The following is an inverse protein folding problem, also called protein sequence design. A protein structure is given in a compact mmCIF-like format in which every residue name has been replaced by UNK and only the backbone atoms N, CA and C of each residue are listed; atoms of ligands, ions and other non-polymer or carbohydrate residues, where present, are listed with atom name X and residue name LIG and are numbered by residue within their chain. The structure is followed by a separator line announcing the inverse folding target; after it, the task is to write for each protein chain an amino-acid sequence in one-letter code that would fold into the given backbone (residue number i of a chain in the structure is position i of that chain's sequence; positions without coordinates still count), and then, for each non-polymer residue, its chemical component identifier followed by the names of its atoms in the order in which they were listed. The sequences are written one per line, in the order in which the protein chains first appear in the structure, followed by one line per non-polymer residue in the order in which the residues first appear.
data_IF_146728480432
#
_entry.id   IF_146728480432
#
_cell.length_a   1.000
_cell.length_b   1.000
_cell.length_c   1.000
_cell.angle_alpha   90.00
_cell.angle_beta   90.00
_cell.angle_gamma   90.00
#
_symmetry.space_group_name_H-M   'P 1'
#
loop_
_entity.id
_entity.type
_entity.pdbx_description
1 polymer ?
#
# COMPACT_ATOMS: atom_id res chain seq x y z
N UNK A 1 22.74 1.31 -27.55
CA UNK A 1 22.06 -0.53 -26.94
C UNK A 1 20.95 0.00 -27.36
N UNK A 2 20.25 -0.97 -27.90
CA UNK A 2 18.59 -0.91 -28.00
C UNK A 2 18.12 -0.77 -26.83
N UNK A 3 17.39 -0.04 -26.36
CA UNK A 3 16.15 -0.10 -25.36
C UNK A 3 15.43 -0.94 -25.42
N UNK A 4 15.00 -2.50 -24.51
CA UNK A 4 13.75 -2.86 -24.93
C UNK A 4 12.08 -2.44 -24.66
N UNK A 5 11.07 -2.94 -25.12
CA UNK A 5 10.50 -2.20 -25.28
C UNK A 5 9.77 -2.03 -23.51
N UNK A 6 10.05 -3.29 -22.56
CA UNK A 6 9.67 -3.58 -21.22
C UNK A 6 10.16 -2.07 -20.41
N UNK A 7 11.66 -1.98 -20.71
CA UNK A 7 12.59 -0.75 -20.27
C UNK A 7 11.38 0.44 -20.57
N UNK A 8 11.48 1.08 -21.99
CA UNK A 8 10.46 1.98 -22.14
C UNK A 8 9.13 1.98 -21.93
N UNK A 9 8.47 1.03 -21.40
CA UNK A 9 7.28 1.45 -20.96
C UNK A 9 7.49 1.49 -19.08
N UNK A 10 8.52 1.29 -18.63
CA UNK A 10 8.97 1.33 -17.50
C UNK A 10 9.64 2.94 -17.37
N UNK A 11 10.05 3.25 -17.93
CA UNK A 11 10.26 4.79 -18.39
C UNK A 11 9.52 5.96 -18.39
N UNK A 12 8.20 5.37 -19.68
CA UNK A 12 6.96 5.78 -19.38
C UNK A 12 6.12 6.00 -17.84
N UNK A 13 5.90 5.01 -17.60
CA UNK A 13 5.78 4.73 -16.37
C UNK A 13 6.14 5.46 -15.15
N UNK A 14 7.52 5.49 -15.44
CA UNK A 14 8.39 6.31 -14.12
C UNK A 14 7.90 8.45 -14.53
N UNK A 15 7.74 8.24 -15.56
CA UNK A 15 7.50 9.57 -16.49
C UNK A 15 6.25 10.27 -15.77
N UNK A 16 5.22 9.63 -16.09
CA UNK A 16 4.27 9.65 -15.84
C UNK A 16 3.67 9.84 -14.10
N UNK A 17 3.87 9.28 -13.43
CA UNK A 17 4.20 8.99 -12.04
C UNK A 17 4.58 10.50 -11.54
N UNK A 18 5.78 10.87 -11.91
CA UNK A 18 6.70 12.02 -11.84
C UNK A 18 5.13 13.33 -11.96
N UNK A 19 5.44 13.52 -13.52
CA UNK A 19 4.11 14.83 -13.33
C UNK A 19 2.85 14.08 -13.00
N UNK A 20 2.45 13.40 -12.35
CA UNK A 20 1.51 13.05 -11.39
C UNK A 20 2.46 14.35 -10.09
N UNK A 21 2.38 14.00 -9.99
CA UNK A 21 3.28 14.11 -8.35
C UNK A 21 2.97 15.73 -8.03
N UNK A 22 3.77 16.19 -9.55
CA UNK A 22 4.12 17.58 -9.64
C UNK A 22 2.91 18.49 -10.18
N UNK A 23 2.24 17.69 -10.87
CA UNK A 23 0.90 18.50 -11.06
C UNK A 23 -0.62 17.79 -10.83
N UNK A 24 -0.83 16.91 -10.26
CA UNK A 24 -1.89 15.98 -10.54
C UNK A 24 -2.52 15.48 -11.60
N UNK A 25 -3.68 14.46 -11.51
CA UNK A 25 -4.04 13.81 -12.36
C UNK A 25 -4.57 14.38 -13.97
N UNK A 26 -5.50 15.51 -12.86
CA UNK A 26 -6.26 15.84 -13.76
C UNK A 26 -6.04 17.46 -14.99
N UNK A 27 -4.60 17.43 -14.45
CA UNK A 27 -4.17 18.16 -15.43
C UNK A 27 -2.77 17.72 -16.27
N UNK A 28 -1.98 16.38 -15.96
CA UNK A 28 -1.00 15.36 -16.78
C UNK A 28 -2.03 14.79 -17.81
N UNK A 29 -1.49 15.53 -19.19
CA UNK A 29 -1.99 14.70 -20.34
C UNK A 29 -1.00 13.60 -21.17
N UNK A 30 -1.54 12.75 -22.09
CA UNK A 30 -0.28 11.99 -22.70
C UNK A 30 0.60 12.86 -23.67
N UNK A 31 0.42 13.52 -23.91
CA UNK A 31 1.58 15.06 -24.77
C UNK A 31 2.49 14.79 -23.38
N UNK A 32 2.20 15.44 -22.52
CA UNK A 32 3.06 16.07 -21.57
C UNK A 32 3.89 14.49 -21.24
N UNK A 33 3.46 13.59 -20.91
CA UNK A 33 4.39 12.41 -21.28
C UNK A 33 5.09 11.82 -21.79
N UNK A 34 4.92 11.48 -23.37
CA UNK A 34 5.45 11.63 -24.48
C UNK A 34 6.58 12.65 -24.20
N UNK A 35 6.38 14.08 -24.18
CA UNK A 35 7.54 15.33 -24.07
C UNK A 35 8.43 14.40 -22.62
N UNK A 36 7.71 14.55 -21.84
CA UNK A 36 8.82 14.17 -20.63
C UNK A 36 9.49 13.28 -21.05
N UNK A 37 8.92 12.17 -21.76
CA UNK A 37 10.10 10.52 -22.08
C UNK A 37 10.74 10.77 -23.13
N UNK A 38 10.56 11.99 -23.95
CA UNK A 38 11.27 12.16 -25.36
C UNK A 38 10.97 10.99 -26.53
N UNK A 39 9.53 11.05 -26.54
CA UNK A 39 8.84 10.34 -27.56
C UNK A 39 8.07 11.66 -28.33
N UNK A 40 7.40 10.73 -29.39
CA UNK A 40 6.60 11.52 -30.52
C UNK A 40 5.01 10.80 -29.43
N UNK A 41 3.88 11.84 -30.20
CA UNK A 41 2.79 11.11 -29.77
C UNK A 41 2.20 9.81 -29.67
N UNK A 42 2.56 9.74 -31.59
CA UNK A 42 2.19 8.46 -31.79
C UNK A 42 2.95 7.02 -31.20
N UNK A 43 4.35 7.62 -31.06
CA UNK A 43 5.43 6.87 -30.55
C UNK A 43 5.26 6.52 -28.92
N UNK A 44 4.40 7.49 -27.83
CA UNK A 44 3.35 7.09 -26.95
C UNK A 44 2.31 6.03 -26.95
N UNK A 45 1.23 6.42 -27.97
CA UNK A 45 0.01 5.60 -27.99
C UNK A 45 0.44 4.01 -28.94
N UNK A 46 1.40 4.03 -29.28
CA UNK A 46 2.03 2.68 -29.47
C UNK A 46 2.20 1.24 -28.43
N UNK A 47 2.49 2.40 -27.12
CA UNK A 47 2.62 1.78 -25.68
C UNK A 47 1.44 1.90 -24.76
N UNK A 48 0.98 2.89 -25.30
CA UNK A 48 -0.48 3.26 -23.97
C UNK A 48 -1.22 3.72 -24.57
N UNK A 49 -2.41 3.55 -24.86
CA UNK A 49 -3.70 4.24 -25.89
C UNK A 49 -4.50 4.88 -25.01
N UNK A 50 -4.53 5.33 -23.95
CA UNK A 50 -5.00 5.74 -23.03
C UNK A 50 -4.05 6.18 -21.58
N UNK A 51 -4.83 7.41 -20.54
CA UNK A 51 -4.45 7.80 -19.63
C UNK A 51 -4.98 6.73 -18.64
N UNK A 52 -5.47 5.79 -18.61
CA UNK A 52 -6.46 4.91 -17.69
C UNK A 52 -5.52 3.72 -18.00
N UNK A 53 -5.50 3.35 -19.51
CA UNK A 53 -4.00 2.35 -19.22
C UNK A 53 -2.91 2.21 -18.51
N UNK A 54 -2.14 3.15 -19.00
CA UNK A 54 -1.04 4.03 -18.04
C UNK A 54 -1.17 3.98 -16.88
N UNK A 55 -2.08 4.63 -16.58
CA UNK A 55 -2.40 4.23 -14.65
C UNK A 55 -2.68 3.30 -14.40
N UNK A 56 -3.34 2.23 -14.93
CA UNK A 56 -3.56 0.80 -14.70
C UNK A 56 -2.28 -0.37 -14.57
N UNK A 57 -1.33 0.35 -15.46
CA UNK A 57 -0.04 -0.67 -15.84
C UNK A 57 0.94 0.41 -14.72
N UNK A 58 1.10 1.35 -14.33
CA UNK A 58 1.58 2.01 -13.55
C UNK A 58 0.98 1.17 -12.12
N UNK A 59 0.10 1.27 -11.60
CA UNK A 59 -0.40 0.55 -10.23
C UNK A 59 0.12 -1.05 -10.31
N UNK A 60 0.12 -1.52 -11.29
CA UNK A 60 0.09 -3.10 -11.57
C UNK A 60 1.93 -3.01 -11.46
N UNK A 61 2.83 -2.33 -11.79
CA UNK A 61 4.14 -2.40 -11.94
C UNK A 61 4.40 -1.86 -10.49
N UNK A 62 4.00 -1.34 -10.05
CA UNK A 62 4.40 -0.58 -8.40
C UNK A 62 4.00 -1.80 -7.40
N UNK A 63 2.68 -2.31 -7.52
CA UNK A 63 1.91 -3.38 -7.03
C UNK A 63 2.96 -4.58 -6.86
N UNK A 64 3.35 -5.24 -8.57
CA UNK A 64 4.33 -6.18 -8.40
C UNK A 64 5.70 -6.22 -7.88
N UNK A 65 6.44 -4.92 -7.72
CA UNK A 65 7.85 -4.52 -7.12
C UNK A 65 7.39 -4.57 -5.38
N UNK A 66 6.27 -4.30 -5.01
CA UNK A 66 6.22 -4.52 -3.54
C UNK A 66 6.09 -5.62 -3.44
N UNK A 67 5.05 -6.49 -4.18
CA UNK A 67 5.22 -7.69 -3.71
C UNK A 67 6.57 -8.80 -3.56
N UNK A 68 7.10 -8.25 -4.67
CA UNK A 68 8.63 -9.01 -4.89
C UNK A 68 9.24 -8.90 -3.85
N UNK A 69 9.49 -7.90 -3.15
CA UNK A 69 10.00 -7.46 -2.14
C UNK A 69 9.79 -7.88 -1.28
N UNK A 70 8.63 -7.62 -0.91
CA UNK A 70 7.78 -9.03 0.27
C UNK A 70 7.84 -10.58 0.46
N UNK A 71 8.01 -10.84 -0.34
CA UNK A 71 8.12 -12.37 -0.99
C UNK A 71 9.70 -12.74 -0.47
N UNK A 72 10.71 -11.81 -0.95
CA UNK A 72 11.78 -11.71 -0.68
C UNK A 72 12.20 -11.66 0.83
N UNK A 73 11.79 -10.77 1.40
CA UNK A 73 11.39 -10.78 2.91
C UNK A 73 11.15 -12.18 3.54
N UNK A 74 10.06 -12.52 3.17
CA UNK A 74 9.35 -13.39 3.93
C UNK A 74 9.85 -15.10 3.94
N UNK A 75 10.59 -14.45 2.70
CA UNK A 75 11.51 -16.05 2.23
C UNK A 75 12.74 -16.59 3.11
N UNK A 76 12.79 -15.33 4.42
CA UNK A 76 13.84 -15.06 4.98
C UNK A 76 13.64 -16.24 6.66
N UNK A 77 12.10 -16.38 6.63
CA UNK A 77 11.66 -16.96 7.92
C UNK A 77 11.45 -18.89 7.93
N UNK A 78 12.16 -18.74 9.22
CA UNK A 78 12.69 -20.25 9.55
C UNK A 78 11.26 -20.79 9.33
N UNK A 79 10.28 -20.10 10.17
CA UNK A 79 8.85 -20.89 10.98
C UNK A 79 7.68 -19.62 10.63
N UNK A 80 6.36 -20.25 10.88
CA UNK A 80 5.39 -19.22 10.76
C UNK A 80 5.49 -18.38 11.69
N UNK A 81 6.33 -18.31 13.10
CA UNK A 81 5.85 -16.97 13.66
C UNK A 81 6.95 -15.86 13.22
N UNK A 82 7.84 -16.12 13.06
CA UNK A 82 9.22 -15.34 12.32
C UNK A 82 8.19 -14.88 10.78
N UNK A 83 6.96 -15.63 9.92
CA UNK A 83 6.97 -14.85 9.19
C UNK A 83 5.70 -13.47 9.46
N UNK A 84 5.23 -13.94 10.45
CA UNK A 84 4.21 -12.70 10.91
C UNK A 84 5.09 -11.91 11.41
N UNK A 85 6.41 -11.95 12.15
CA UNK A 85 7.13 -11.24 12.24
C UNK A 85 7.97 -10.05 11.69
N UNK A 86 8.41 -10.74 10.60
CA UNK A 86 8.82 -10.50 9.07
C UNK A 86 7.94 -9.69 8.16
N UNK A 87 6.62 -10.25 8.34
CA UNK A 87 5.62 -8.94 7.84
C UNK A 87 5.37 -7.90 8.26
N UNK A 88 5.32 -7.95 9.70
CA UNK A 88 4.68 -6.47 10.57
C UNK A 88 5.80 -5.84 10.39
N UNK A 89 7.17 -6.01 10.76
CA UNK A 89 8.62 -5.50 10.55
C UNK A 89 8.67 -5.02 9.16
N UNK A 90 7.95 -5.92 8.29
CA UNK A 90 8.29 -4.91 6.51
C UNK A 90 7.20 -4.32 6.34
N UNK A 91 5.89 -4.19 7.07
CA UNK A 91 4.70 -2.80 6.91
C UNK A 91 5.36 -1.93 7.48
N UNK A 92 6.16 -1.83 8.82
CA UNK A 92 6.70 -0.95 9.81
C UNK A 92 7.54 0.20 9.28
N UNK A 93 8.79 -0.78 8.58
CA UNK A 93 10.04 -0.11 7.87
C UNK A 93 9.23 0.34 6.04
N UNK A 94 8.31 0.37 5.99
CA UNK A 94 7.64 0.73 4.56
C UNK A 94 7.37 1.84 4.51
N UNK A 95 6.97 3.14 5.28
CA UNK A 95 6.96 4.33 5.22
C UNK A 95 8.46 5.04 5.17
N UNK A 96 9.55 4.23 5.80
CA UNK A 96 10.78 4.72 5.33
C UNK A 96 11.83 4.25 4.67
N UNK A 97 11.62 3.64 3.41
CA UNK A 97 12.32 2.96 2.41
C UNK A 97 12.05 4.36 1.59
N UNK A 98 13.07 4.37 0.64
CA UNK A 98 13.72 5.87 -0.26
C UNK A 98 13.09 5.25 -1.63
N UNK A 99 13.07 4.21 -1.93
CA UNK A 99 12.18 4.39 -3.23
C UNK A 99 10.37 4.55 -3.36
N UNK A 100 10.27 3.63 -1.96
CA UNK A 100 8.97 3.67 -1.45
C UNK A 100 8.20 5.12 -0.85
N UNK A 101 8.87 5.72 -0.38
CA UNK A 101 8.46 7.20 0.07
C UNK A 101 8.70 8.13 -1.23
N UNK A 102 9.76 7.76 -2.23
CA UNK A 102 9.64 8.56 -3.48
C UNK A 102 8.53 8.86 -4.54
N UNK A 103 8.26 7.45 -4.29
CA UNK A 103 6.93 6.97 -5.27
C UNK A 103 5.16 7.05 -4.44
N UNK A 104 5.26 7.47 -3.16
CA UNK A 104 4.33 7.87 -2.27
C UNK A 104 4.20 9.29 -2.12
N UNK A 105 5.28 10.19 -2.66
CA UNK A 105 5.17 11.60 -2.27
C UNK A 105 4.14 12.30 -2.72
N UNK A 106 3.19 12.17 -3.01
CA UNK A 106 1.87 12.75 -3.72
C UNK A 106 1.97 13.89 -2.40
N UNK A 107 0.93 15.58 -3.05
CA UNK A 107 0.34 16.31 -2.14
C UNK A 107 -0.93 16.03 -1.89
N UNK A 108 -1.61 15.89 -1.13
CA UNK A 108 -3.06 15.79 -0.12
C UNK A 108 -3.88 16.38 -1.61
N UNK A 109 -3.89 17.12 -2.21
CA UNK A 109 -5.01 17.25 -3.16
C UNK A 109 -4.83 16.39 -4.37
N UNK A 110 -3.46 16.23 -4.97
CA UNK A 110 -2.98 15.15 -5.52
C UNK A 110 -3.81 13.78 -5.26
N UNK A 111 -3.51 13.55 -4.04
CA UNK A 111 -4.22 12.18 -3.88
C UNK A 111 -5.86 12.23 -3.36
N UNK A 112 -6.20 13.10 -3.26
CA UNK A 112 -7.90 13.32 -3.19
C UNK A 112 -8.30 13.00 -4.62
N UNK A 113 -7.25 14.40 -5.61
CA UNK A 113 -7.83 13.88 -7.12
C UNK A 113 -7.52 12.66 -7.83
N UNK A 114 -6.52 12.04 -7.34
CA UNK A 114 -6.46 10.62 -7.84
C UNK A 114 -7.45 9.60 -7.48
N UNK A 115 -7.92 9.45 -5.58
CA UNK A 115 -8.87 8.59 -5.37
C UNK A 115 -10.64 8.75 -5.86
N UNK A 116 -10.60 10.20 -6.45
CA UNK A 116 -11.82 10.72 -6.88
C UNK A 116 -11.92 10.12 -9.01
N UNK A 117 -10.07 10.15 -9.29
CA UNK A 117 -10.27 9.81 -10.23
C UNK A 117 -9.95 7.91 -10.70
N UNK A 118 -9.78 7.37 -9.77
CA UNK A 118 -9.81 6.02 -9.87
C UNK A 118 -11.20 5.29 -9.09
N UNK A 119 -12.02 5.87 -8.06
CA UNK A 119 -13.62 5.13 -8.14
C UNK A 119 -14.31 5.39 -9.65
N UNK A 120 -14.19 6.46 -10.39
CA UNK A 120 -14.50 6.50 -12.28
C UNK A 120 -14.20 5.91 -12.73
N UNK A 121 -12.58 5.33 -12.92
CA UNK A 121 -12.09 4.19 -13.45
C UNK A 121 -12.51 2.70 -13.48
N UNK A 122 -13.56 1.86 -13.99
CA UNK A 122 -14.05 0.54 -13.46
C UNK A 122 -12.53 -0.49 -13.75
N UNK A 123 -11.94 0.01 -14.53
CA UNK A 123 -10.89 -1.04 -14.82
C UNK A 123 -9.79 -1.26 -13.40
N UNK A 124 -9.37 0.12 -13.11
CA UNK A 124 -8.63 0.46 -11.90
C UNK A 124 -8.93 0.17 -10.45
N UNK A 125 -10.58 0.02 -10.66
CA UNK A 125 -11.23 0.07 -9.45
C UNK A 125 -11.20 -1.77 -9.39
N UNK A 126 -11.94 -2.94 -10.22
CA UNK A 126 -12.00 -3.75 -10.65
C UNK A 126 -9.84 -4.12 -10.16
N UNK A 127 -9.13 -3.86 -10.62
CA UNK A 127 -8.05 -3.90 -9.99
C UNK A 127 -7.32 -4.38 -8.75
N UNK A 128 -7.74 -2.99 -8.30
CA UNK A 128 -7.43 -2.81 -7.04
C UNK A 128 -8.19 -3.48 -5.79
N UNK A 129 -9.67 -3.67 -6.53
CA UNK A 129 -10.50 -5.22 -5.42
C UNK A 129 -9.85 -6.68 -5.50
N UNK A 130 -9.26 -6.92 -6.40
CA UNK A 130 -9.11 -8.25 -7.48
C UNK A 130 -7.62 -8.19 -6.26
N UNK A 131 -6.77 -7.32 -6.13
CA UNK A 131 -5.38 -7.23 -5.42
C UNK A 131 -5.71 -7.45 -3.85
N UNK A 132 -6.95 -6.52 -3.21
CA UNK A 132 -7.27 -6.54 -1.84
C UNK A 132 -7.84 -7.35 -1.51
N UNK A 133 -8.39 -8.77 -2.20
CA UNK A 133 -8.80 -9.58 -2.48
C UNK A 133 -7.19 -10.85 -2.01
N UNK A 134 -6.70 -10.68 -3.14
CA UNK A 134 -5.34 -11.72 -2.90
C UNK A 134 -4.66 -11.49 -2.00
N UNK A 135 -4.57 -9.99 -1.47
CA UNK A 135 -3.97 -9.91 -0.34
C UNK A 135 -4.51 -10.03 0.84
N UNK A 136 -5.55 -10.27 0.96
CA UNK A 136 -6.50 -10.72 2.30
C UNK A 136 -6.34 -12.40 2.18
N UNK A 137 -6.28 -12.92 0.90
CA UNK A 137 -6.03 -14.74 0.76
C UNK A 137 -4.96 -14.92 1.46
N UNK A 138 -3.62 -14.39 0.77
CA UNK A 138 -2.10 -14.14 1.36
C UNK A 138 -1.86 -14.27 2.98
N UNK A 139 -2.48 -13.43 3.32
CA UNK A 139 -2.92 -13.10 4.45
C UNK A 139 -3.44 -13.82 5.35
N UNK A 140 -4.63 -14.38 5.11
CA UNK A 140 -5.10 -15.72 5.60
C UNK A 140 -4.46 -17.08 5.55
N UNK A 141 -3.98 -17.23 4.43
CA UNK A 141 -2.54 -18.59 4.45
C UNK A 141 -1.37 -18.43 5.73
N UNK A 142 -0.96 -17.29 5.39
CA UNK A 142 0.01 -17.42 6.22
C UNK A 142 -0.21 -17.06 8.01
N UNK A 143 -1.65 -16.31 8.51
CA UNK A 143 -2.12 -16.51 9.78
C UNK A 143 -2.99 -18.32 10.35
N UNK A 144 -2.92 -18.72 8.95
CA UNK A 144 -3.47 -20.59 9.17
C UNK A 144 -2.40 -21.39 9.68
N UNK A 145 -1.11 -20.91 8.97
CA UNK A 145 0.10 -21.77 9.02
C UNK A 145 0.68 -21.19 10.41
N UNK A 146 0.10 -19.90 10.87
CA UNK A 146 0.90 -19.81 12.60
C UNK A 146 0.10 -20.53 13.19
N UNK A 147 -1.15 -20.55 13.01
CA UNK A 147 -2.16 -20.98 14.01
C UNK A 147 -2.29 -22.50 13.98
N UNK A 148 -1.70 -23.00 13.60
CA UNK A 148 -1.70 -24.82 13.15
C UNK A 148 -3.75 -25.12 12.29
N UNK A 149 -4.04 -24.05 11.85
CA UNK A 149 -5.24 -24.68 11.76
C UNK A 149 -5.77 -24.39 9.84
N UNK A 150 -6.68 -25.09 9.22
CA UNK A 150 -6.98 -24.74 7.73
C UNK A 150 -7.24 -23.46 7.58
N UNK A 151 -6.92 -22.98 6.07
CA UNK A 151 -6.77 -21.92 5.64
C UNK A 151 -8.12 -22.04 5.48
N UNK A 152 -9.02 -23.08 4.93
CA UNK A 152 -10.38 -22.87 4.79
C UNK A 152 -11.35 -22.56 5.63
N UNK A 153 -10.95 -22.56 7.25
CA UNK A 153 -11.80 -22.29 8.48
C UNK A 153 -12.20 -20.72 8.39
N UNK A 154 -13.25 -20.26 8.23
CA UNK A 154 -14.28 -19.34 7.98
C UNK A 154 -13.37 -18.17 9.32
N UNK A 155 -13.32 -18.75 10.42
CA UNK A 155 -12.90 -18.16 11.17
C UNK A 155 -11.16 -17.27 10.95
N UNK A 156 -10.58 -18.01 10.51
CA UNK A 156 -9.20 -17.58 10.33
C UNK A 156 -9.07 -16.40 9.45
N UNK A 157 -10.07 -16.69 7.96
CA UNK A 157 -10.30 -15.47 7.36
C UNK A 157 -10.93 -13.83 7.93
N UNK A 158 -11.51 -14.31 9.29
CA UNK A 158 -11.90 -13.12 9.98
C UNK A 158 -10.72 -12.55 10.94
N UNK A 159 -10.21 -13.39 11.37
CA UNK A 159 -8.58 -12.91 12.09
C UNK A 159 -8.00 -12.48 11.07
N UNK A 160 -7.57 -12.94 10.21
CA UNK A 160 -6.75 -12.02 8.99
C UNK A 160 -7.55 -10.64 8.28
N UNK A 161 -8.76 -10.12 8.58
CA UNK A 161 -8.98 -9.29 7.83
C UNK A 161 -8.89 -8.12 9.47
N UNK A 162 -9.19 -8.85 10.48
CA UNK A 162 -8.66 -8.11 11.92
C UNK A 162 -7.41 -7.76 11.77
N UNK A 163 -6.65 -8.55 11.91
CA UNK A 163 -4.86 -8.62 11.78
C UNK A 163 -4.60 -7.25 10.55
N UNK A 164 -5.27 -7.98 9.16
CA UNK A 164 -4.74 -6.95 8.27
C UNK A 164 -5.37 -5.17 8.53
N UNK A 165 -6.37 -5.09 9.09
CA UNK A 165 -6.57 -3.63 9.29
C UNK A 165 -5.89 -2.71 10.71
N UNK A 166 -5.55 -4.05 11.61
CA UNK A 166 -4.04 -2.84 12.11
C UNK A 166 -3.75 -2.92 11.76
N UNK A 167 -2.83 -3.55 10.85
CA UNK A 167 -1.84 -3.02 9.87
C UNK A 167 -1.65 -2.05 9.55
N UNK A 168 -3.29 -1.82 8.45
CA UNK A 168 -2.85 -0.72 7.62
C UNK A 168 -3.60 0.10 8.38
N UNK A 169 -4.38 0.34 9.26
CA UNK A 169 -4.64 1.81 10.11
C UNK A 169 -3.52 2.83 10.94
N UNK A 170 -2.47 1.51 11.54
CA UNK A 170 -0.73 2.05 11.88
C UNK A 170 -0.16 2.21 10.81
N UNK A 171 -0.44 1.90 9.79
CA UNK A 171 0.81 2.20 8.34
C UNK A 171 -0.06 3.39 8.29
N UNK A 172 -1.14 3.95 7.72
CA UNK A 172 -1.94 5.03 7.41
C UNK A 172 -1.35 6.10 8.61
N UNK A 173 -0.89 6.00 9.70
CA UNK A 173 -0.78 6.99 10.83
C UNK A 173 0.89 7.52 10.79
N UNK A 174 1.75 5.73 10.16
CA UNK A 174 3.14 6.07 9.89
C UNK A 174 3.18 6.98 8.64
N UNK A 175 2.45 7.36 7.65
CA UNK A 175 2.70 7.84 6.23
C UNK A 175 2.37 9.36 6.55
N UNK A 176 2.04 9.85 7.28
CA UNK A 176 1.47 11.32 7.47
C UNK A 176 0.54 11.15 6.31
N UNK A 177 -0.04 10.34 5.65
CA UNK A 177 -1.32 10.85 4.68
C UNK A 177 -2.63 11.38 5.30
N UNK A 178 -3.02 12.48 5.04
CA UNK A 178 -4.34 12.91 5.40
C UNK A 178 -5.24 13.56 6.48
N UNK A 179 -4.32 13.00 7.72
CA UNK A 179 -4.74 14.06 8.81
C UNK A 179 -4.28 15.16 8.76
N UNK A 180 -2.97 15.86 8.35
CA UNK A 180 -2.70 16.98 8.75
C UNK A 180 -3.60 18.25 7.60
N UNK A 181 -4.29 17.55 7.33
CA UNK A 181 -5.16 18.65 6.19
C UNK A 181 -7.11 18.32 6.41
N UNK A 182 -6.94 17.32 7.20
CA UNK A 182 -8.51 17.47 7.72
C UNK A 182 -8.63 18.38 9.02
N UNK A 183 -7.51 18.59 9.76
CA UNK A 183 -7.82 19.88 10.93
C UNK A 183 -6.69 21.01 10.72
N UNK A 184 -5.85 21.63 9.31
CA UNK A 184 -5.81 22.54 9.73
C UNK A 184 -6.52 23.55 9.02
N UNK A 185 -7.91 22.80 9.04
CA UNK A 185 -9.16 23.69 8.62
C UNK A 185 -10.15 23.84 10.04
N UNK A 186 -10.01 23.55 11.29
CA UNK A 186 -10.41 22.98 12.47
C UNK A 186 -10.31 24.11 13.66
N UNK A 187 -11.00 25.14 13.78
CA UNK A 187 -11.16 25.90 14.79
C UNK A 187 -10.75 25.37 16.08
N UNK A 188 -10.89 24.10 16.12
CA UNK A 188 -11.30 23.44 17.47
C UNK A 188 -9.79 23.04 18.03
N UNK A 189 -9.64 23.68 19.10
CA UNK A 189 -8.35 23.78 19.81
C UNK A 189 -8.18 22.00 20.38
N UNK A 190 -9.73 21.37 21.07
CA UNK A 190 -9.26 20.25 21.55
C UNK A 190 -9.22 19.06 20.36
N UNK A 191 -9.29 19.04 19.30
CA UNK A 191 -9.52 18.44 18.07
C UNK A 191 -7.82 18.59 17.79
N UNK A 192 -7.22 19.50 17.73
CA UNK A 192 -5.76 19.43 17.41
C UNK A 192 -4.77 19.37 18.83
N UNK A 193 -5.43 19.19 19.77
CA UNK A 193 -4.61 18.65 20.72
C UNK A 193 -4.60 17.07 21.03
N UNK A 194 -6.02 16.52 20.64
CA UNK A 194 -6.04 15.20 20.77
C UNK A 194 -5.28 14.48 19.32
N UNK A 195 -5.21 15.52 18.19
CA UNK A 195 -4.25 15.01 17.00
C UNK A 195 -2.42 15.32 17.77
N UNK A 196 -2.22 15.92 18.09
CA UNK A 196 -1.34 16.09 18.45
C UNK A 196 -0.60 15.49 19.36
N UNK A 197 -1.33 14.85 20.54
CA UNK A 197 -1.53 13.60 21.18
C UNK A 197 -0.74 12.53 20.03
N UNK A 198 -1.56 12.04 19.22
CA UNK A 198 -1.77 10.69 18.97
C UNK A 198 -0.39 10.72 17.92
N UNK A 199 -0.08 12.00 17.51
CA UNK A 199 0.99 11.65 16.18
C UNK A 199 2.58 12.41 17.62
N UNK A 200 2.48 12.42 18.41
CA UNK A 200 3.57 11.86 19.72
C UNK A 200 3.62 10.43 20.16
N UNK A 201 2.63 10.25 20.49
CA UNK A 201 2.50 8.26 20.23
C UNK A 201 2.55 7.62 19.26
N UNK A 202 2.33 8.14 18.02
CA UNK A 202 2.83 6.94 17.03
C UNK A 202 4.31 7.00 16.65
N UNK A 203 4.55 8.43 16.95
CA UNK A 203 5.94 8.90 16.53
C UNK A 203 7.41 7.98 17.33
N UNK A 204 6.51 7.72 18.90
CA UNK A 204 6.93 7.20 20.02
C UNK A 204 7.44 5.75 19.38
N UNK A 205 6.38 5.03 18.87
CA UNK A 205 6.40 3.37 18.51
C UNK A 205 7.33 3.03 17.51
N UNK A 206 7.94 1.85 18.18
CA UNK A 206 8.70 1.10 17.94
C UNK A 206 8.27 0.48 16.95
N UNK A 207 9.53 -0.32 16.34
CA UNK A 207 9.18 -1.49 15.40
C UNK A 207 9.33 -2.90 15.98
N UNK A 208 9.86 -3.31 17.12
CA UNK A 208 9.68 -4.25 18.13
C UNK A 208 8.17 -3.76 18.80
N UNK A 209 8.23 -2.65 19.37
CA UNK A 209 6.61 -2.48 19.85
C UNK A 209 5.40 -2.68 19.14
N UNK A 210 5.77 -2.12 17.44
CA UNK A 210 4.21 -2.74 16.53
C UNK A 210 4.09 -3.89 16.35
N UNK A 211 5.05 -4.73 16.16
CA UNK A 211 5.63 -6.53 16.22
C UNK A 211 4.93 -7.39 17.47
N UNK A 212 5.09 -6.68 18.34
CA UNK A 212 4.60 -7.35 19.20
C UNK A 212 3.34 -6.97 19.56
N UNK A 213 2.80 -5.83 19.75
CA UNK A 213 1.40 -5.62 19.79
C UNK A 213 0.49 -6.32 18.80
N UNK A 214 1.08 -6.28 17.81
CA UNK A 214 0.30 -7.16 16.40
C UNK A 214 0.30 -8.77 16.89
N UNK A 215 1.37 -8.76 17.02
CA UNK A 215 1.37 -10.44 17.36
C UNK A 215 0.44 -11.07 18.73
N UNK A 216 0.93 -10.62 19.66
CA UNK A 216 -0.07 -10.32 21.11
C UNK A 216 -1.25 -10.47 20.44
N UNK A 217 -2.10 -9.26 20.08
CA UNK A 217 -3.36 -9.32 19.71
C UNK A 217 -3.75 -10.32 18.60
N UNK A 218 -2.92 -11.34 17.88
CA UNK A 218 -3.10 -12.12 17.16
C UNK A 218 -2.93 -13.31 17.74
N UNK A 219 -2.26 -13.26 18.56
CA UNK A 219 -1.86 -14.69 19.36
C UNK A 219 -3.63 -14.38 20.18
N UNK A 220 -4.18 -13.74 21.03
CA UNK A 220 -5.10 -13.56 21.76
C UNK A 220 -6.21 -14.12 20.77
N UNK A 221 -6.61 -13.57 19.75
CA UNK A 221 -7.42 -13.67 18.90
C UNK A 221 -7.29 -15.37 18.71
N UNK A 222 -6.56 -15.78 17.84
CA UNK A 222 -6.08 -17.25 17.98
C UNK A 222 -6.82 -18.09 19.17
N UNK A 223 -5.84 -17.73 20.00
CA UNK A 223 -6.80 -18.48 21.35
C UNK A 223 -7.87 -18.17 22.32
N UNK A 224 -8.66 -17.21 21.80
CA UNK A 224 -9.76 -17.33 21.58
C UNK A 224 -11.12 -17.98 21.22
N UNK A 225 -10.33 -17.60 19.80
CA UNK A 225 -11.44 -18.51 19.08
C UNK A 225 -11.39 -19.68 18.57
N UNK A 226 -9.90 -20.85 19.11
CA UNK A 226 -9.80 -21.83 18.65
C UNK A 226 -9.44 -22.76 19.55
N UNK A 227 -9.06 -22.50 21.08
CA UNK A 227 -8.68 -23.07 22.36
C UNK A 227 -9.66 -23.10 23.60
N UNK A 228 -10.33 -22.00 23.34
CA UNK A 228 -11.31 -21.42 24.47
C UNK A 228 -12.44 -22.72 23.87
N UNK A 229 -12.85 -23.97 23.61
CA UNK A 229 -13.86 -24.46 23.26
C UNK A 229 -13.74 -25.69 24.67
N UNK A 230 -14.25 -25.22 26.04
CA UNK A 230 -14.47 -25.82 26.75
C UNK A 230 -16.20 -25.49 27.13
#
# INVERSE_FOLDING_TARGET
MKISTEEKKAMIIQNFVALLQQYGIEKVTLNDVAEKSGLTKSALYYYFDSKETLMLASFKKYRAMMLARLDSTLKKAKNPKETIKLYCDFLFDLPQDKDFARLMNFSDNVIAELAKYIINVPAITSEIVQSKKADLDQVTLMIAKYAGVSESDPKIRKIALFFSASCGETLRYLFKTGMDNMTTGSSNQDFRRLETEYKEIMNSLTKDDFSTFVISGLDALIKTTFENKN
#
